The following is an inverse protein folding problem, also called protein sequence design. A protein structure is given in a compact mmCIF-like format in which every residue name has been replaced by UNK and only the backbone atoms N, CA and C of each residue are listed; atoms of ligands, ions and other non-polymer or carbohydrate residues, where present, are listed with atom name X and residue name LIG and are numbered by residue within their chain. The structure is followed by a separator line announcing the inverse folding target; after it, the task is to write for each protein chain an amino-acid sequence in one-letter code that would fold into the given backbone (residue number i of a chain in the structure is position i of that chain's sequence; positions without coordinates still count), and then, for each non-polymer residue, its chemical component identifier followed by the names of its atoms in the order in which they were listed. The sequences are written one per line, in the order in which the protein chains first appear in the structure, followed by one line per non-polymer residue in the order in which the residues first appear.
data_IF_008835233163
#
_entry.id   IF_008835233163
#
_cell.length_a   1.000
_cell.length_b   1.000
_cell.length_c   1.000
_cell.angle_alpha   90.00
_cell.angle_beta   90.00
_cell.angle_gamma   90.00
#
_symmetry.space_group_name_H-M   'P 1'
#
loop_
_entity.id
_entity.type
_entity.pdbx_description
1 polymer ?
#
# COMPACT_ATOMS: atom_id res chain seq x y z
N UNK A 1 4.63 -5.68 -14.86
CA UNK A 1 5.22 -6.33 -15.17
C UNK A 1 5.21 -8.16 -14.90
N UNK A 2 4.73 -8.57 -13.58
CA UNK A 2 4.45 -9.90 -13.49
C UNK A 2 3.55 -10.73 -13.76
N UNK A 3 2.43 -9.82 -14.42
CA UNK A 3 1.31 -10.27 -14.51
C UNK A 3 1.26 -11.29 -15.87
N UNK A 4 2.27 -11.42 -16.67
CA UNK A 4 2.66 -11.80 -17.77
C UNK A 4 3.68 -13.65 -17.26
N UNK A 5 3.82 -13.41 -16.36
CA UNK A 5 4.78 -14.21 -15.82
C UNK A 5 4.12 -15.72 -14.42
N UNK A 6 4.55 -16.63 -14.81
CA UNK A 6 4.19 -17.47 -13.64
C UNK A 6 4.83 -16.74 -12.25
N UNK A 7 4.16 -17.47 -10.81
CA UNK A 7 4.72 -17.37 -10.08
C UNK A 7 6.54 -17.49 -9.56
N UNK A 8 6.21 -18.62 -9.84
CA UNK A 8 7.75 -18.96 -9.92
C UNK A 8 8.89 -18.12 -10.64
N UNK A 9 9.05 -17.70 -11.76
CA UNK A 9 9.64 -16.76 -12.42
C UNK A 9 9.57 -15.31 -11.93
N UNK A 10 8.11 -15.13 -11.72
CA UNK A 10 7.73 -13.26 -10.82
C UNK A 10 8.71 -13.83 -9.40
N UNK A 11 8.90 -14.77 -8.46
CA UNK A 11 9.96 -14.64 -7.14
C UNK A 11 11.11 -14.61 -7.24
N UNK A 12 11.38 -15.65 -8.62
CA UNK A 12 13.39 -15.74 -8.64
C UNK A 12 13.34 -14.53 -9.28
N UNK A 13 12.82 -13.26 -9.90
CA UNK A 13 13.08 -12.14 -10.72
C UNK A 13 13.65 -11.39 -9.33
N UNK A 14 12.22 -11.50 -8.47
CA UNK A 14 12.56 -10.48 -6.90
C UNK A 14 13.68 -10.75 -6.21
N UNK A 15 14.05 -12.33 -5.97
CA UNK A 15 15.02 -12.39 -5.21
C UNK A 15 16.52 -12.11 -6.32
N UNK A 16 16.71 -12.31 -7.31
CA UNK A 16 17.44 -11.54 -8.13
C UNK A 16 18.12 -10.47 -8.22
N UNK A 17 16.84 -9.87 -8.19
CA UNK A 17 16.85 -7.99 -7.90
C UNK A 17 17.33 -7.73 -6.36
N UNK A 18 16.69 -8.25 -5.89
CA UNK A 18 17.21 -8.21 -4.42
C UNK A 18 18.61 -8.90 -4.03
N UNK A 19 19.34 -9.85 -4.29
CA UNK A 19 20.87 -10.01 -4.41
C UNK A 19 21.87 -9.28 -5.02
N UNK A 20 20.72 -8.93 -6.17
CA UNK A 20 21.84 -8.01 -7.01
C UNK A 20 21.99 -6.36 -5.94
N UNK A 21 21.09 -5.32 -5.84
CA UNK A 21 20.84 -4.68 -5.03
C UNK A 21 21.24 -4.75 -3.70
N UNK A 22 21.32 -5.73 -2.95
CA UNK A 22 21.97 -5.71 -1.52
C UNK A 22 23.88 -5.86 -1.77
N UNK A 23 24.53 -5.76 -2.56
CA UNK A 23 25.45 -5.91 -3.33
C UNK A 23 26.33 -4.45 -3.35
N UNK A 24 25.07 -3.73 -3.63
CA UNK A 24 25.18 -2.04 -3.13
C UNK A 24 24.93 -1.73 -2.22
N UNK A 25 24.18 -2.20 -0.91
CA UNK A 25 24.05 -1.46 0.10
C UNK A 25 24.95 -1.94 1.29
N UNK A 26 25.21 -0.45 1.95
CA UNK A 26 26.35 -0.40 2.69
C UNK A 26 26.35 -1.89 3.91
N UNK A 27 26.96 -2.46 4.10
CA UNK A 27 26.56 -3.79 5.19
C UNK A 27 26.26 -3.22 6.68
N UNK A 28 26.82 -2.59 7.13
CA UNK A 28 26.72 -2.18 8.62
C UNK A 28 24.83 -1.68 8.89
N UNK A 29 24.16 -1.01 8.14
CA UNK A 29 23.08 -0.22 8.31
C UNK A 29 22.08 -0.65 6.86
N UNK A 30 22.40 -1.49 6.26
CA UNK A 30 21.84 -1.38 4.96
C UNK A 30 20.26 -1.90 5.15
N UNK A 31 19.54 -1.35 4.36
CA UNK A 31 17.66 -1.35 4.62
C UNK A 31 17.42 -1.25 2.62
N UNK A 32 16.40 -2.50 2.67
CA UNK A 32 16.24 -2.15 1.08
C UNK A 32 14.43 -2.25 1.48
N UNK A 33 13.69 -1.79 1.26
CA UNK A 33 11.94 -1.47 1.35
C UNK A 33 11.60 -2.12 0.13
N UNK A 34 10.49 -2.67 -0.20
CA UNK A 34 9.93 -3.46 -0.97
C UNK A 34 8.68 -2.52 -1.07
N UNK A 35 7.88 -1.58 -1.46
CA UNK A 35 6.50 -0.89 -1.64
C UNK A 35 5.53 -1.38 -2.65
N UNK A 36 4.69 -1.98 -2.40
CA UNK A 36 3.77 -2.41 -3.31
C UNK A 36 2.41 -2.12 -2.91
N UNK A 37 1.54 -1.79 -3.69
CA UNK A 37 0.03 -1.97 -3.47
C UNK A 37 -0.23 -3.13 -2.68
N UNK A 38 -1.42 -2.68 -1.81
CA UNK A 38 -2.49 -3.91 -1.55
C UNK A 38 -3.18 -4.95 -2.28
N UNK A 39 -3.52 -4.74 -3.18
CA UNK A 39 -4.55 -5.45 -3.92
C UNK A 39 -3.66 -5.57 -5.40
N UNK A 40 -3.57 -4.34 -5.97
CA UNK A 40 -3.03 -4.52 -7.59
C UNK A 40 -2.14 -6.07 -7.88
N UNK A 41 -1.11 -6.07 -6.63
CA UNK A 41 -0.33 -6.96 -7.31
C UNK A 41 -0.87 -8.75 -7.34
N UNK A 42 -1.71 -8.67 -6.74
CA UNK A 42 -2.21 -10.23 -7.07
C UNK A 42 -3.48 -10.39 -7.60
N UNK A 43 -4.29 -9.15 -8.34
CA UNK A 43 -5.37 -9.56 -8.92
C UNK A 43 -5.15 -10.20 -10.65
N UNK A 44 -3.48 -10.33 -10.64
CA UNK A 44 -3.41 -11.06 -12.25
C UNK A 44 -3.20 -12.67 -11.84
N UNK A 45 -3.07 -13.16 -10.50
CA UNK A 45 -3.16 -14.60 -10.02
C UNK A 45 -4.20 -15.36 -9.54
N UNK A 46 -4.22 -16.22 -9.71
CA UNK A 46 -5.70 -17.34 -9.61
C UNK A 46 -5.93 -17.52 -8.39
N UNK A 47 -4.38 -17.59 -7.50
CA UNK A 47 -4.67 -17.38 -6.48
C UNK A 47 -4.58 -16.69 -5.41
N UNK A 48 -4.42 -15.66 -5.90
CA UNK A 48 -4.56 -14.45 -5.22
C UNK A 48 -3.35 -14.10 -5.03
N UNK A 49 -2.23 -14.33 -5.65
CA UNK A 49 -0.65 -14.38 -5.36
C UNK A 49 0.17 -15.09 -4.21
N UNK A 50 -0.94 -16.23 -3.61
CA UNK A 50 -0.84 -16.89 -2.90
C UNK A 50 0.91 -17.86 -3.42
N UNK A 51 1.00 -18.33 -4.31
CA UNK A 51 2.01 -19.23 -4.49
C UNK A 51 2.79 -18.25 -4.66
N UNK A 52 2.93 -17.28 -4.72
CA UNK A 52 4.18 -16.11 -5.34
C UNK A 52 4.43 -15.42 -4.17
N UNK A 53 4.16 -15.45 -2.77
CA UNK A 53 4.26 -14.81 -1.39
C UNK A 53 4.91 -16.02 -1.21
N UNK A 54 4.00 -17.43 -0.89
CA UNK A 54 4.97 -18.36 -0.03
C UNK A 54 6.71 -18.50 -0.44
N UNK A 55 6.41 -18.77 -1.96
CA UNK A 55 7.85 -18.72 -2.64
C UNK A 55 8.99 -17.94 -2.12
N UNK A 56 8.51 -16.25 -2.14
CA UNK A 56 9.07 -15.18 -1.59
C UNK A 56 9.75 -15.72 -0.61
N UNK A 57 8.69 -15.23 0.50
CA UNK A 57 9.09 -15.66 1.74
C UNK A 57 10.17 -17.10 2.36
N UNK A 58 9.53 -18.14 1.44
CA UNK A 58 10.26 -19.27 2.50
C UNK A 58 11.47 -19.14 2.02
N UNK A 59 11.91 -18.05 1.03
CA UNK A 59 13.61 -17.83 0.90
C UNK A 59 14.58 -17.11 1.49
N UNK A 60 13.76 -16.70 2.66
CA UNK A 60 13.88 -15.70 3.79
C UNK A 60 13.87 -16.56 5.29
N UNK A 61 13.29 -17.96 5.07
CA UNK A 61 13.59 -18.71 5.91
C UNK A 61 15.24 -19.54 6.40
N UNK A 62 15.04 -20.24 7.59
CA UNK A 62 16.47 -20.30 8.05
C UNK A 62 17.16 -19.09 8.19
N UNK A 63 17.16 -17.83 8.68
CA UNK A 63 18.44 -17.40 9.14
C UNK A 63 18.37 -16.40 7.57
N UNK A 64 17.42 -15.96 7.00
CA UNK A 64 17.45 -15.26 5.90
C UNK A 64 18.39 -15.79 4.91
N UNK A 65 17.87 -14.94 3.61
CA UNK A 65 18.24 -14.88 2.09
C UNK A 65 19.86 -14.90 2.29
N UNK A 66 20.75 -15.36 2.05
CA UNK A 66 21.98 -15.68 1.57
C UNK A 66 22.61 -15.35 -0.24
N UNK A 67 22.81 -14.48 0.00
CA UNK A 67 23.66 -13.69 -1.38
C UNK A 67 25.20 -13.45 -1.66
N UNK A 68 25.91 -14.38 -1.29
CA UNK A 68 27.58 -14.83 -0.88
C UNK A 68 28.53 -13.72 -0.07
N UNK A 69 29.56 -13.96 -0.03
CA UNK A 69 30.35 -13.24 1.26
C UNK A 69 30.19 -12.84 2.35
N UNK A 70 29.03 -13.92 2.63
CA UNK A 70 28.75 -14.06 4.27
C UNK A 70 27.22 -12.57 4.52
N UNK A 71 26.72 -12.06 3.42
CA UNK A 71 25.77 -11.08 3.53
C UNK A 71 24.48 -12.42 3.24
N UNK A 72 23.50 -11.28 4.36
CA UNK A 72 22.17 -11.89 4.63
C UNK A 72 21.20 -10.79 4.41
N UNK A 73 20.30 -10.94 3.51
CA UNK A 73 19.02 -10.49 3.83
C UNK A 73 18.02 -10.94 4.57
N UNK A 74 17.46 -10.23 5.59
CA UNK A 74 16.61 -10.62 6.28
C UNK A 74 15.25 -9.87 5.95
N UNK A 75 14.21 -10.26 6.17
CA UNK A 75 13.21 -9.81 6.54
C UNK A 75 12.79 -8.85 8.04
N UNK A 76 12.20 -7.96 7.72
CA UNK A 76 12.13 -6.95 9.06
C UNK A 76 10.66 -6.14 8.58
N UNK A 77 9.71 -5.85 9.71
CA UNK A 77 8.91 -4.97 9.97
C UNK A 77 9.41 -3.51 9.75
N UNK A 78 8.57 -2.51 9.54
CA UNK A 78 9.32 -1.05 8.92
C UNK A 78 9.38 -0.68 10.53
N UNK A 79 8.81 -0.81 11.57
CA UNK A 79 9.12 -0.65 13.19
C UNK A 79 10.32 -1.28 13.62
N UNK A 80 10.38 -2.45 13.08
CA UNK A 80 11.60 -3.31 13.69
C UNK A 80 12.76 -3.05 13.00
N UNK A 81 12.98 -2.46 11.88
CA UNK A 81 14.00 -1.79 10.78
C UNK A 81 13.93 -0.67 11.52
N UNK A 82 13.38 0.30 11.94
CA UNK A 82 13.83 1.65 12.59
C UNK A 82 14.37 1.18 14.08
N UNK A 83 13.90 0.97 14.82
CA UNK A 83 14.91 0.35 16.04
C UNK A 83 16.59 -0.21 16.13
N UNK A 84 16.57 -0.74 14.75
CA UNK A 84 17.95 -1.37 14.49
C UNK A 84 18.74 -0.56 13.29
N UNK A 85 18.11 0.34 12.54
CA UNK A 85 18.65 1.16 11.50
C UNK A 85 18.29 2.07 11.76
N UNK A 86 18.78 3.04 12.08
CA UNK A 86 18.46 4.47 12.90
C UNK A 86 18.18 5.30 11.58
N UNK A 87 17.46 6.19 11.29
CA UNK A 87 17.42 7.28 10.33
C UNK A 87 18.85 8.17 9.80
N UNK A 88 19.70 8.23 8.86
CA UNK A 88 21.00 8.62 9.27
C UNK A 88 20.50 9.88 8.80
N UNK A 89 19.46 10.47 8.53
CA UNK A 89 19.19 11.70 7.29
C UNK A 89 17.79 12.26 7.93
N UNK A 90 17.79 13.14 7.89
CA UNK A 90 16.24 13.90 8.38
C UNK A 90 16.08 14.62 7.19
N UNK A 91 14.57 14.39 6.93
CA UNK A 91 14.22 15.18 5.31
C UNK A 91 13.12 16.83 6.23
N UNK A 92 13.43 17.98 6.49
CA UNK A 92 12.76 19.45 7.02
C UNK A 92 11.60 19.29 5.73
N UNK A 93 11.61 19.11 4.87
CA UNK A 93 10.78 19.02 3.71
C UNK A 93 10.44 17.93 3.01
N UNK A 94 9.48 17.48 2.61
CA UNK A 94 8.87 16.72 1.57
C UNK A 94 7.88 17.24 0.47
N UNK A 95 8.03 16.57 -0.61
CA UNK A 95 7.40 17.69 -1.97
C UNK A 95 5.57 16.48 -1.44
N UNK A 96 4.70 17.34 -1.44
CA UNK A 96 3.01 17.15 -1.48
C UNK A 96 3.09 16.52 -2.88
N UNK A 97 2.72 15.50 -2.62
CA UNK A 97 2.03 14.39 -4.40
C UNK A 97 2.49 13.13 -3.97
N UNK A 98 1.83 11.94 -4.90
CA UNK A 98 1.73 10.90 -5.11
C UNK A 98 2.68 10.59 -5.80
N UNK A 99 3.12 9.46 -6.39
CA UNK A 99 3.95 8.51 -7.40
C UNK A 99 3.28 9.29 -8.36
N UNK A 100 2.30 9.09 -8.93
CA UNK A 100 1.49 9.75 -9.71
C UNK A 100 2.13 11.18 -10.09
N UNK A 101 2.35 10.84 -11.48
CA UNK A 101 2.47 12.89 -12.05
C UNK A 101 3.45 13.98 -10.73
N UNK A 102 3.51 13.22 -9.88
CA UNK A 102 3.86 14.25 -8.54
C UNK A 102 3.18 14.73 -7.73
N UNK A 103 1.85 14.57 -8.15
CA UNK A 103 0.63 15.23 -7.23
C UNK A 103 -0.52 14.82 -7.00
N UNK A 104 -1.77 15.26 -6.52
CA UNK A 104 -2.82 14.41 -5.97
C UNK A 104 -4.17 14.80 -6.80
N UNK A 105 -3.68 15.04 -7.88
CA UNK A 105 -5.16 15.74 -8.79
C UNK A 105 -6.17 14.30 -9.40
N UNK A 106 -5.53 13.13 -9.41
CA UNK A 106 -6.75 11.65 -9.70
C UNK A 106 -7.21 12.04 -8.26
N UNK A 107 -6.90 12.26 -7.09
CA UNK A 107 -7.81 11.82 -6.26
C UNK A 107 -7.93 13.29 -5.14
N UNK A 108 -7.82 14.88 -5.63
CA UNK A 108 -8.19 15.47 -5.35
C UNK A 108 -7.83 16.47 -6.58
N UNK A 109 -9.35 17.24 -6.46
CA UNK A 109 -9.56 18.60 -7.71
C UNK A 109 -10.57 18.90 -8.75
N UNK A 110 -10.62 17.60 -9.02
CA UNK A 110 -12.42 17.73 -9.75
C UNK A 110 -13.31 18.22 -8.89
N UNK A 111 -14.07 18.40 -9.20
CA UNK A 111 -15.63 18.61 -8.53
C UNK A 111 -16.09 17.39 -7.88
N UNK A 112 -16.03 16.75 -8.19
CA UNK A 112 -17.00 15.32 -8.37
C UNK A 112 -15.80 14.84 -6.96
N UNK A 113 -14.72 14.66 -6.94
CA UNK A 113 -13.58 14.35 -6.18
C UNK A 113 -13.94 14.97 -4.67
N UNK A 114 -14.04 16.17 -4.88
CA UNK A 114 -14.21 17.31 -3.54
C UNK A 114 -15.17 17.66 -3.20
N UNK A 115 -16.46 17.46 -4.04
CA UNK A 115 -17.56 16.79 -3.24
C UNK A 115 -17.51 15.36 -2.43
N UNK A 116 -16.86 14.13 -2.59
CA UNK A 116 -16.89 13.44 -2.24
C UNK A 116 -16.19 13.29 -0.92
N UNK A 117 -15.50 14.30 -1.30
CA UNK A 117 -14.28 14.46 0.30
C UNK A 117 -14.86 15.59 1.21
N UNK A 118 -15.88 16.47 1.04
CA UNK A 118 -16.76 16.93 1.69
C UNK A 118 -17.81 16.42 2.44
N UNK A 119 -18.58 15.09 1.40
CA UNK A 119 -19.09 14.41 1.84
C UNK A 119 -18.55 13.48 3.22
N UNK A 120 -17.37 13.29 2.79
CA UNK A 120 -16.58 12.80 4.34
C UNK A 120 -16.57 13.40 5.09
N UNK A 121 -16.05 14.43 5.19
CA UNK A 121 -16.02 15.52 6.36
C UNK A 121 -17.28 16.24 7.33
N UNK A 122 -18.04 15.78 6.28
CA UNK A 122 -19.49 16.32 7.05
C UNK A 122 -19.44 14.92 8.27
N UNK A 123 -19.46 13.83 7.46
CA UNK A 123 -19.79 12.79 8.07
C UNK A 123 -19.12 12.49 9.23
N UNK A 124 -18.20 12.15 8.87
CA UNK A 124 -16.60 12.19 10.09
C UNK A 124 -17.37 13.13 11.29
N UNK A 125 -17.61 14.19 10.80
CA UNK A 125 -17.76 15.59 11.82
C UNK A 125 -19.12 14.73 12.72
N UNK A 126 -20.02 14.62 12.41
CA UNK A 126 -21.37 13.77 12.08
C UNK A 126 -20.85 12.53 13.40
N UNK A 127 -20.30 11.75 13.20
CA UNK A 127 -20.06 10.61 13.44
C UNK A 127 -19.54 10.81 14.76
N UNK A 128 -18.13 11.88 14.66
CA UNK A 128 -17.35 11.96 16.26
C UNK A 128 -18.83 12.76 17.18
N UNK A 129 -19.46 13.67 17.09
CA UNK A 129 -20.96 13.95 17.91
C UNK A 129 -21.32 12.60 18.40
N UNK A 130 -22.01 11.80 17.36
CA UNK A 130 -23.03 10.72 17.82
C UNK A 130 -22.32 9.70 18.44
N UNK A 131 -21.05 9.21 18.78
CA UNK A 131 -20.16 8.65 19.22
C UNK A 131 -20.64 8.21 20.60
N UNK A 132 -20.68 8.94 21.16
CA UNK A 132 -20.70 8.72 22.71
C UNK A 132 -22.00 8.75 22.93
N UNK A 133 -22.89 8.70 22.41
CA UNK A 133 -24.36 8.30 22.59
C UNK A 133 -24.85 6.95 21.59
N UNK A 134 -23.93 6.81 21.22
CA UNK A 134 -24.51 5.20 20.50
C UNK A 134 -23.66 4.28 21.39
N UNK A 135 -24.53 2.84 21.06
CA UNK A 135 -24.05 1.60 21.34
C UNK A 135 -22.67 1.25 20.94
N UNK A 136 -22.04 0.58 21.88
CA UNK A 136 -20.37 0.16 21.33
C UNK A 136 -20.69 -0.68 19.75
N UNK A 137 -21.01 -1.65 19.57
CA UNK A 137 -21.26 -1.93 18.20
C UNK A 137 -21.67 -1.49 17.25
N UNK A 138 -22.53 -0.80 17.42
CA UNK A 138 -23.01 0.21 16.20
C UNK A 138 -22.44 1.76 16.10
N UNK A 139 -21.87 1.92 17.20
CA UNK A 139 -20.00 3.10 16.68
C UNK A 139 -19.26 2.41 16.13
N UNK A 140 -18.57 1.05 16.64
CA UNK A 140 -17.54 0.51 15.65
C UNK A 140 -18.41 0.32 14.17
N UNK A 141 -19.44 -0.47 13.87
CA UNK A 141 -19.98 -0.51 12.33
C UNK A 141 -20.03 0.70 11.91
N UNK A 142 -20.78 1.73 12.38
CA UNK A 142 -20.33 3.15 11.58
C UNK A 142 -19.61 3.54 11.33
N UNK A 143 -17.94 3.70 11.88
CA UNK A 143 -16.50 3.67 11.92
C UNK A 143 -15.83 3.14 10.64
N UNK A 144 -16.54 1.67 10.71
CA UNK A 144 -15.91 0.68 9.88
C UNK A 144 -16.25 0.98 8.32
N UNK A 145 -17.57 1.71 8.52
CA UNK A 145 -18.27 1.87 7.39
C UNK A 145 -17.71 3.45 6.81
N UNK A 146 -17.12 4.36 7.42
CA UNK A 146 -16.63 5.69 7.31
C UNK A 146 -15.31 5.40 7.15
N UNK A 147 -14.36 4.80 7.44
CA UNK A 147 -13.13 4.07 6.94
C UNK A 147 -13.30 3.67 5.74
N UNK A 148 -14.04 2.72 5.41
CA UNK A 148 -14.25 2.23 4.09
C UNK A 148 -14.59 2.82 3.14
N UNK A 149 -15.23 3.63 3.38
CA UNK A 149 -15.25 5.43 2.31
C UNK A 149 -14.21 6.35 2.19
N UNK A 150 -13.44 6.20 3.27
CA UNK A 150 -12.30 6.97 2.89
C UNK A 150 -11.01 6.29 2.28
N UNK A 151 -11.68 4.95 1.38
CA UNK A 151 -10.32 4.58 0.57
C UNK A 151 -10.50 5.18 -0.64
N UNK A 152 -9.00 4.97 -1.26
CA UNK A 152 -8.60 6.09 -2.17
C UNK A 152 -9.31 5.83 -3.74
N UNK A 153 -9.52 4.38 -3.46
CA UNK A 153 -10.32 3.58 -5.16
C UNK A 153 -11.59 4.62 -5.45
N UNK A 154 -12.48 5.08 -4.36
CA UNK A 154 -13.27 5.75 -5.06
C UNK A 154 -12.86 6.96 -5.83
N UNK A 155 -12.14 7.74 -5.24
CA UNK A 155 -11.82 9.17 -5.90
C UNK A 155 -11.08 8.77 -7.34
N UNK A 156 -10.64 7.50 -7.01
CA UNK A 156 -9.59 7.23 -8.62
C UNK A 156 -10.88 7.12 -9.89
N UNK A 157 -11.70 6.87 -9.07
CA UNK A 157 -13.28 6.36 -10.31
C UNK A 157 -14.09 8.03 -10.47
N UNK A 158 -13.57 8.82 -9.73
CA UNK A 158 -14.37 10.49 -9.40
C UNK A 158 -13.63 11.06 -10.27
N UNK A 159 -14.53 12.28 -10.72
CA UNK A 159 -13.68 13.27 -12.33
C UNK A 159 -13.51 12.80 -13.65
N UNK A 160 -12.82 12.92 -14.36
CA UNK A 160 -12.47 12.91 -15.18
C UNK A 160 -11.04 12.08 -15.88
N UNK A 161 -10.36 11.90 -15.02
CA UNK A 161 -9.35 11.24 -15.41
C UNK A 161 -8.80 9.42 -15.74
N UNK A 162 -9.88 9.02 -15.46
CA UNK A 162 -10.66 7.83 -15.61
C UNK A 162 -12.12 7.69 -15.62
N UNK A 163 -12.45 6.52 -16.78
CA UNK A 163 -13.43 6.21 -17.08
C UNK A 163 -14.07 4.64 -16.45
N UNK A 164 -15.55 4.39 -15.98
CA UNK A 164 -16.07 3.44 -15.64
C UNK A 164 -17.28 2.88 -16.17
N UNK A 165 -17.50 1.58 -16.59
CA UNK A 165 -19.06 1.31 -16.72
C UNK A 165 -19.82 1.74 -15.59
N UNK A 166 -18.70 1.42 -14.35
CA UNK A 166 -19.60 1.05 -12.41
C UNK A 166 -19.71 2.35 -12.13
N UNK A 167 -19.90 3.51 -12.45
CA UNK A 167 -19.97 4.94 -11.78
C UNK A 167 -20.97 4.89 -10.95
N UNK A 168 -22.27 4.83 -11.57
CA UNK A 168 -23.66 4.31 -10.62
C UNK A 168 -23.69 3.47 -9.35
N UNK A 169 -22.75 2.25 -9.68
CA UNK A 169 -22.60 1.10 -8.37
C UNK A 169 -21.60 2.14 -7.59
N UNK A 170 -20.45 2.96 -8.29
CA UNK A 170 -19.64 3.81 -7.33
C UNK A 170 -20.42 4.58 -6.35
N UNK A 171 -21.15 5.26 -6.53
CA UNK A 171 -22.30 6.77 -6.41
C UNK A 171 -23.21 6.15 -5.31
N UNK A 172 -24.06 4.70 -5.50
CA UNK A 172 -24.19 4.15 -4.51
C UNK A 172 -24.30 3.37 -3.41
N UNK A 173 -22.72 2.64 -3.49
CA UNK A 173 -22.17 2.49 -2.42
C UNK A 173 -21.40 3.23 -2.05
N UNK A 174 -20.72 4.73 -2.34
CA UNK A 174 -20.40 5.65 -1.49
C UNK A 174 -21.26 6.47 -0.40
#
# INVERSE_FOLDING_TARGET
VYHKTTPESAADDVLRRIRGLAYDIPLENGLLAVILDGENPWEHYHDGGERFLSLLFRAFEQDGLHIGHGIRVRLNTVSKALESVPPPQRLDQLHSGSWINQDFKIWIGHQEDNRGWDLLQHTRARLVDLTPSLAPDKARAAWDELYAAEGSDWFWWYGDDFDTDYKQEFDRLF
#
